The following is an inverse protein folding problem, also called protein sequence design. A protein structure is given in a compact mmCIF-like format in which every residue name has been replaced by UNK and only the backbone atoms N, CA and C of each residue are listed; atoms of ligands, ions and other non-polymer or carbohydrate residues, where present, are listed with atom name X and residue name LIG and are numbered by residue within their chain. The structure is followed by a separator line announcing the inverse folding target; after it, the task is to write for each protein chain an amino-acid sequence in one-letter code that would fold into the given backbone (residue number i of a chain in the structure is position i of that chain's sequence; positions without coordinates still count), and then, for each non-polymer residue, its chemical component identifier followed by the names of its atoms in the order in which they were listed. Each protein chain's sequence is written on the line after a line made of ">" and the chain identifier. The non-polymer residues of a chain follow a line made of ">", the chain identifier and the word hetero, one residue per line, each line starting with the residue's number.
data_IF_667734162110
#
_entry.id   IF_667734162110
#
_cell.length_a   1.000
_cell.length_b   1.000
_cell.length_c   1.000
_cell.angle_alpha   90.00
_cell.angle_beta   90.00
_cell.angle_gamma   90.00
#
_symmetry.space_group_name_H-M   'P 1'
#
loop_
_entity.id
_entity.type
_entity.pdbx_description
1 polymer ?
#
# COMPACT_ATOMS: atom_id res chain seq x y z
N UNK A 1 30.12 -7.78 -6.47
CA UNK A 1 29.66 -7.12 -7.95
C UNK A 1 28.64 -7.78 -8.52
N UNK A 2 27.78 -7.67 -7.67
CA UNK A 2 26.08 -7.66 -7.57
C UNK A 2 25.24 -6.50 -7.91
N UNK A 3 26.00 -5.72 -6.61
CA UNK A 3 25.34 -4.66 -6.32
C UNK A 3 26.01 -2.89 -7.10
N UNK A 4 26.81 -3.65 -8.14
CA UNK A 4 27.08 -2.44 -9.06
C UNK A 4 26.35 -2.76 -10.35
N UNK A 5 25.48 -3.40 -10.52
CA UNK A 5 24.64 -3.23 -11.88
C UNK A 5 23.19 -3.39 -11.65
N UNK A 6 22.63 -3.50 -9.68
CA UNK A 6 21.46 -3.96 -9.39
C UNK A 6 20.83 -2.40 -9.34
N UNK A 7 21.52 -1.47 -8.96
CA UNK A 7 20.92 0.32 -8.97
C UNK A 7 20.87 0.48 -10.45
N UNK A 8 21.46 -0.25 -11.53
CA UNK A 8 20.99 0.34 -13.20
C UNK A 8 19.74 -0.18 -13.38
N UNK A 9 19.37 -1.11 -12.76
CA UNK A 9 18.17 -2.10 -13.36
C UNK A 9 17.28 -2.26 -12.52
N UNK A 10 17.32 -2.32 -11.11
CA UNK A 10 16.58 -2.60 -9.87
C UNK A 10 16.58 -1.58 -8.77
N UNK A 11 17.18 -0.15 -8.90
CA UNK A 11 16.84 0.69 -8.31
C UNK A 11 15.73 1.47 -7.89
N UNK A 12 15.11 1.42 -9.51
CA UNK A 12 13.69 2.27 -9.44
C UNK A 12 12.71 1.55 -8.95
N UNK A 13 12.79 0.43 -8.80
CA UNK A 13 12.04 -0.62 -8.19
C UNK A 13 12.13 -0.67 -6.92
N UNK A 14 13.33 -0.83 -7.14
CA UNK A 14 13.63 -0.86 -4.89
C UNK A 14 13.12 0.79 -4.51
N UNK A 15 13.63 1.38 -4.91
CA UNK A 15 12.94 2.92 -4.72
C UNK A 15 11.22 2.99 -4.10
N UNK A 16 10.51 2.50 -5.04
CA UNK A 16 9.49 2.16 -5.14
C UNK A 16 8.90 1.41 -3.62
N UNK A 17 9.68 -0.13 -3.90
CA UNK A 17 9.25 -0.66 -2.69
C UNK A 17 9.24 -0.09 -1.43
N UNK A 18 10.36 0.16 -1.66
CA UNK A 18 10.81 1.25 0.26
C UNK A 18 9.97 2.04 0.58
N UNK A 19 9.46 3.04 -1.14
CA UNK A 19 8.19 4.11 -0.69
C UNK A 19 6.91 3.39 0.05
N UNK A 20 6.67 2.16 -0.34
CA UNK A 20 5.09 1.33 -0.13
C UNK A 20 5.69 0.83 1.46
N UNK A 21 6.87 0.48 1.61
CA UNK A 21 7.54 -0.01 3.00
C UNK A 21 6.98 1.09 3.95
N UNK A 22 7.54 2.51 3.25
CA UNK A 22 7.45 3.50 4.21
C UNK A 22 6.07 3.96 4.30
N UNK A 23 4.84 3.87 3.61
CA UNK A 23 3.76 4.05 3.89
C UNK A 23 3.22 2.41 4.60
N UNK A 24 3.65 1.51 5.28
CA UNK A 24 2.62 0.99 6.28
C UNK A 24 2.63 1.55 7.42
N UNK A 25 1.08 1.24 7.93
CA UNK A 25 1.07 1.74 9.59
C UNK A 25 2.45 1.04 10.36
N UNK A 26 2.24 2.54 11.18
CA UNK A 26 3.13 2.33 12.31
C UNK A 26 2.45 1.81 13.85
N UNK A 27 3.40 1.40 14.47
CA UNK A 27 3.00 1.50 15.75
C UNK A 27 1.96 2.32 16.66
N UNK A 28 1.90 3.70 16.27
CA UNK A 28 1.79 4.40 16.61
C UNK A 28 0.02 5.21 16.19
N UNK A 29 0.16 4.87 14.74
CA UNK A 29 -0.90 4.84 14.07
C UNK A 29 -1.96 3.94 14.13
N UNK A 30 -1.55 2.00 14.47
CA UNK A 30 -2.22 1.23 15.32
C UNK A 30 -2.78 1.67 16.29
N UNK A 31 -2.07 2.50 17.34
CA UNK A 31 -2.77 2.46 18.31
C UNK A 31 -4.00 4.01 18.63
N UNK A 32 -3.82 4.78 17.75
CA UNK A 32 -4.99 5.41 17.31
C UNK A 32 -6.49 4.90 16.81
N UNK A 33 -5.81 3.75 15.54
CA UNK A 33 -7.20 3.21 15.27
C UNK A 33 -7.50 2.66 16.34
N UNK A 34 -7.53 1.62 17.08
CA UNK A 34 -8.14 1.52 18.48
C UNK A 34 -8.83 2.14 19.64
N UNK A 35 -8.18 3.63 19.49
CA UNK A 35 -8.96 4.70 19.93
C UNK A 35 -10.04 5.29 19.32
N UNK A 36 -10.19 4.97 18.15
CA UNK A 36 -11.59 5.05 17.45
C UNK A 36 -13.12 4.46 18.03
N UNK A 37 -13.66 5.72 17.57
CA UNK A 37 -15.38 4.93 18.61
C UNK A 37 -16.54 5.14 17.04
N UNK A 38 -16.09 5.54 16.18
CA UNK A 38 -17.18 5.56 15.34
C UNK A 38 -16.19 5.09 13.59
N UNK A 39 -16.94 4.52 13.01
CA UNK A 39 -16.23 4.16 11.53
C UNK A 39 -15.93 5.93 10.91
N UNK A 40 -16.40 7.23 11.15
CA UNK A 40 -16.09 8.10 10.79
C UNK A 40 -14.66 8.59 11.31
N UNK A 41 -14.60 8.78 12.65
CA UNK A 41 -13.13 8.50 13.21
C UNK A 41 -11.83 7.64 12.42
N UNK A 42 -12.16 6.51 12.18
CA UNK A 42 -11.11 5.47 11.28
C UNK A 42 -10.85 5.87 10.24
N UNK A 43 -12.11 6.30 9.15
CA UNK A 43 -12.04 6.81 8.23
C UNK A 43 -10.81 8.38 8.17
N UNK A 44 -11.10 9.16 9.03
CA UNK A 44 -10.16 10.35 9.00
C UNK A 44 -9.10 9.66 10.06
N UNK A 45 -8.66 8.85 10.48
CA UNK A 45 -7.45 8.73 10.76
C UNK A 45 -6.82 7.75 9.73
N UNK A 46 -7.24 6.98 9.09
CA UNK A 46 -6.80 6.72 8.13
C UNK A 46 -6.10 7.57 6.90
N UNK A 47 -7.54 8.50 6.52
CA UNK A 47 -6.86 9.60 5.79
C UNK A 47 -5.60 10.40 6.18
N UNK A 48 -5.11 10.34 7.31
CA UNK A 48 -3.87 11.06 7.38
C UNK A 48 -2.61 10.41 7.85
N UNK A 49 -3.20 8.81 6.92
CA UNK A 49 -1.79 8.03 6.92
C UNK A 49 -1.60 7.90 4.81
N UNK A 50 -0.83 7.03 4.51
CA UNK A 50 -0.45 7.26 3.01
C UNK A 50 -2.03 5.86 2.42
N UNK A 51 -2.60 5.33 3.48
CA UNK A 51 -3.76 4.77 2.95
C UNK A 51 -4.83 5.97 2.37
N UNK A 52 -4.51 6.97 2.37
CA UNK A 52 -5.25 8.20 1.52
C UNK A 52 -6.72 8.48 1.43
N UNK A 53 -6.95 9.14 0.64
CA UNK A 53 -8.67 9.31 -0.18
C UNK A 53 -9.21 8.16 -0.78
N UNK A 54 -8.69 6.86 -0.35
CA UNK A 54 -9.21 5.45 -1.43
C UNK A 54 -11.01 5.47 -0.82
N UNK A 55 -11.54 6.09 0.18
CA UNK A 55 -12.63 6.05 0.73
C UNK A 55 -13.40 7.09 0.61
N UNK A 56 -12.81 8.15 -0.40
CA UNK A 56 -13.30 9.45 -0.83
C UNK A 56 -14.74 9.22 -1.86
N UNK A 57 -14.94 8.05 -2.66
CA UNK A 57 -16.05 8.07 -3.12
C UNK A 57 -17.41 7.02 -2.80
N UNK A 58 -16.34 6.86 -0.93
CA UNK A 58 -17.32 5.80 -0.59
C UNK A 58 -18.87 7.18 0.47
N UNK A 59 -20.03 7.09 0.07
CA UNK A 59 -21.09 7.73 0.97
C UNK A 59 -21.38 6.57 1.56
N UNK A 60 -21.68 7.07 2.92
CA UNK A 60 -22.27 6.95 4.46
C UNK A 60 -23.42 5.84 3.62
N UNK A 61 -23.45 4.80 4.49
CA UNK A 61 -22.56 3.38 5.88
C UNK A 61 -21.74 3.43 5.20
N UNK A 62 -20.09 3.51 5.43
CA UNK A 62 -18.85 2.78 5.12
C UNK A 62 -18.55 1.23 5.62
N UNK A 63 -18.85 0.06 5.02
CA UNK A 63 -18.97 -1.08 5.77
C UNK A 63 -17.39 -1.86 5.89
N UNK A 64 -17.23 -2.58 7.04
CA UNK A 64 -15.76 -2.91 7.45
C UNK A 64 -15.31 -4.04 6.35
N UNK A 65 -16.44 -4.54 5.71
CA UNK A 65 -16.44 -5.23 4.25
C UNK A 65 -15.68 -4.22 3.40
N UNK A 66 -16.44 -3.04 2.96
CA UNK A 66 -15.94 -2.36 1.74
C UNK A 66 -14.40 -1.79 1.96
N UNK A 67 -13.98 -1.43 3.29
CA UNK A 67 -13.07 -1.02 3.93
C UNK A 67 -11.77 -1.98 3.34
N UNK A 68 -11.81 -3.69 3.64
CA UNK A 68 -11.22 -4.46 3.10
C UNK A 68 -10.99 -4.70 2.22
N UNK A 69 -12.04 -4.87 0.99
CA UNK A 69 -12.22 -5.06 -0.60
C UNK A 69 -11.29 -3.60 -0.71
N UNK A 70 -11.57 -2.43 -0.92
CA UNK A 70 -10.87 -1.02 -1.14
C UNK A 70 -9.16 -1.57 -0.82
N UNK A 71 -9.43 -1.72 0.38
CA UNK A 71 -7.43 -1.52 0.74
C UNK A 71 -6.99 -3.26 0.18
N UNK A 72 -7.73 -3.96 -0.25
CA UNK A 72 -6.96 -5.14 -0.63
C UNK A 72 -6.93 -4.99 -2.57
N UNK A 73 -7.78 -4.07 -2.94
CA UNK A 73 -7.86 -3.65 -4.41
C UNK A 73 -6.49 -2.42 -5.02
N UNK A 74 -5.80 -2.11 -3.30
CA UNK A 74 -5.23 -0.71 -3.56
C UNK A 74 -3.60 -1.57 -4.04
N UNK A 75 -3.81 -2.51 -2.46
CA UNK A 75 -2.97 -3.86 -2.36
C UNK A 75 -2.60 -4.19 -4.18
N UNK A 76 -3.56 -4.85 -4.88
CA UNK A 76 -3.49 -5.85 -5.93
C UNK A 76 -3.00 -4.55 -6.95
N UNK A 77 -3.37 -3.52 -7.19
CA UNK A 77 -3.10 -2.53 -8.19
C UNK A 77 -1.48 -1.74 -8.08
N UNK A 78 -0.98 -1.92 -6.46
CA UNK A 78 0.17 -1.38 -6.50
C UNK A 78 1.34 -2.87 -6.58
N UNK A 79 0.81 -3.88 -6.92
CA UNK A 79 1.42 -5.07 -7.06
C UNK A 79 1.71 -5.16 -8.53
N UNK A 80 0.61 -5.03 -8.98
CA UNK A 80 0.38 -5.15 -10.81
C UNK A 80 1.34 -3.85 -11.07
N UNK A 81 1.74 -2.71 -10.34
CA UNK A 81 2.38 -1.49 -10.96
C UNK A 81 4.14 -2.00 -10.65
N UNK A 82 4.56 -2.35 -9.71
CA UNK A 82 5.71 -2.96 -9.26
C UNK A 82 5.42 -4.32 -10.52
N UNK A 83 4.62 -5.24 -11.13
CA UNK A 83 5.40 -6.42 -12.13
C UNK A 83 5.30 -5.71 -13.27
N UNK A 84 4.64 -4.89 -13.44
CA UNK A 84 4.76 -4.04 -14.82
C UNK A 84 6.21 -3.32 -14.98
N UNK A 85 6.53 -2.66 -14.42
CA UNK A 85 7.93 -2.52 -13.97
C UNK A 85 9.53 -2.83 -13.86
N UNK A 86 8.70 -4.47 -13.61
CA UNK A 86 9.70 -5.76 -13.30
C UNK A 86 10.37 -5.86 -14.43
N UNK A 87 11.51 -6.20 -14.67
CA UNK A 87 12.42 -6.84 -15.40
C UNK A 87 12.96 -8.17 -15.26
N UNK A 88 12.93 -9.01 -15.97
CA UNK A 88 13.58 -10.44 -15.80
C UNK A 88 15.02 -10.17 -14.94
N UNK A 89 15.17 -11.33 -14.09
CA UNK A 89 14.68 -12.02 -13.51
C UNK A 89 13.34 -12.19 -12.12
N UNK A 90 13.08 -10.74 -12.36
CA UNK A 90 12.15 -10.77 -11.06
C UNK A 90 10.46 -10.64 -11.47
N UNK A 91 10.49 -10.84 -12.59
CA UNK A 91 9.03 -11.04 -13.64
C UNK A 91 8.64 -12.49 -13.41
N UNK A 92 9.70 -13.28 -13.39
CA UNK A 92 9.59 -14.92 -13.22
C UNK A 92 9.54 -15.23 -11.80
N UNK A 93 9.99 -14.75 -11.09
CA UNK A 93 9.73 -15.09 -9.39
C UNK A 93 8.58 -14.71 -9.04
N UNK A 94 7.50 -13.44 -9.48
CA UNK A 94 6.42 -13.44 -9.04
C UNK A 94 5.26 -14.28 -9.55
N UNK A 95 5.33 -14.98 -10.78
CA UNK A 95 4.50 -16.43 -10.61
C UNK A 95 5.13 -17.60 -10.56
N UNK A 96 4.22 -17.75 -9.66
CA UNK A 96 3.89 -19.19 -8.53
C UNK A 96 3.91 -19.57 -9.83
#
# INVERSE_FOLDING_TARGET
>A
MEALFFNSNSGFLEGVIRGFKAGLLSQTQYQNLTQCDTLDDFKMQLSATDYGNFLSNETPPISTSTISEKATAKLVAEFDYIRSNAVEPLSTSFII
#
